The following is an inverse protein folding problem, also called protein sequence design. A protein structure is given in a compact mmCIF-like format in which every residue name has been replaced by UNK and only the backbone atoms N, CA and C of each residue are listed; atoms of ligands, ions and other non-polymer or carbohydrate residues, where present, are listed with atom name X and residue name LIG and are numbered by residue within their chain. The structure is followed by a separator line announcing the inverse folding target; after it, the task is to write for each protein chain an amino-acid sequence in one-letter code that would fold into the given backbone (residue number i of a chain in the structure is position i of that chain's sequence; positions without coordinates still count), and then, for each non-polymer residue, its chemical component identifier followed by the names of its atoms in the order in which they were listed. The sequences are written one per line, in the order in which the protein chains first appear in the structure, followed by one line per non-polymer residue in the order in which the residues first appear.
data_IF_979982792028
#
_entry.id   IF_979982792028
#
_cell.length_a   1.000
_cell.length_b   1.000
_cell.length_c   1.000
_cell.angle_alpha   90.00
_cell.angle_beta   90.00
_cell.angle_gamma   90.00
#
_symmetry.space_group_name_H-M   'P 1'
#
loop_
_entity.id
_entity.type
_entity.pdbx_description
1 polymer ?
#
# COMPACT_ATOMS: atom_id res chain seq x y z
N UNK A 1 65.14 -45.61 -17.80
CA UNK A 1 65.29 -44.05 -18.20
C UNK A 1 64.13 -43.61 -18.83
N UNK A 2 62.90 -43.00 -18.08
CA UNK A 2 62.60 -43.14 -16.57
C UNK A 2 60.83 -43.66 -16.96
N UNK A 3 59.94 -43.70 -16.22
CA UNK A 3 60.15 -43.50 -14.74
C UNK A 3 58.08 -44.05 -14.28
N UNK A 4 57.95 -45.19 -14.26
CA UNK A 4 56.70 -45.22 -13.42
C UNK A 4 56.18 -44.82 -11.59
N UNK A 5 55.31 -43.99 -11.70
CA UNK A 5 55.08 -43.06 -10.54
C UNK A 5 53.67 -43.94 -10.03
N UNK A 6 53.54 -44.96 -8.91
CA UNK A 6 52.55 -45.00 -8.54
C UNK A 6 51.40 -44.03 -7.34
N UNK A 7 50.41 -43.87 -7.66
CA UNK A 7 49.63 -43.25 -6.71
C UNK A 7 48.93 -44.70 -5.22
N UNK A 8 49.63 -44.33 -4.36
CA UNK A 8 48.86 -45.45 -3.26
C UNK A 8 48.35 -44.49 -2.55
N UNK A 9 47.35 -45.01 -2.33
CA UNK A 9 45.97 -45.05 -1.38
C UNK A 9 46.23 -44.65 -0.15
N UNK A 10 46.13 -43.21 0.59
CA UNK A 10 46.51 -43.46 2.13
C UNK A 10 45.18 -42.94 2.48
N UNK A 11 44.84 -44.05 3.24
CA UNK A 11 43.77 -44.08 3.79
C UNK A 11 44.35 -43.25 5.85
N UNK A 12 43.45 -42.13 5.64
CA UNK A 12 43.96 -41.34 7.18
C UNK A 12 42.40 -41.80 7.94
N UNK A 13 43.19 -42.07 9.01
CA UNK A 13 42.61 -42.70 10.82
C UNK A 13 42.09 -41.23 11.10
N UNK A 14 41.07 -41.40 11.82
CA UNK A 14 40.20 -39.94 12.54
C UNK A 14 41.22 -40.28 14.18
N UNK A 15 41.66 -39.29 14.57
CA UNK A 15 42.32 -38.95 15.85
C UNK A 15 40.92 -38.99 16.89
N UNK A 16 41.36 -39.74 17.71
CA UNK A 16 40.09 -39.83 19.31
C UNK A 16 41.28 -38.78 19.71
N UNK A 17 40.06 -37.63 19.90
CA UNK A 17 41.10 -36.43 21.08
C UNK A 17 39.53 -36.77 22.28
N UNK A 18 40.17 -37.22 23.65
CA UNK A 18 39.88 -37.60 24.87
C UNK A 18 38.89 -36.54 25.30
N UNK A 19 37.80 -36.68 25.46
CA UNK A 19 36.75 -35.93 26.64
C UNK A 19 36.95 -36.69 28.06
N UNK A 20 37.49 -35.41 28.78
CA UNK A 20 37.40 -35.88 30.54
C UNK A 20 36.07 -36.04 30.92
N UNK A 21 35.74 -37.05 31.53
CA UNK A 21 34.55 -37.24 32.59
C UNK A 21 34.73 -36.17 33.49
N UNK A 22 33.62 -35.68 34.11
CA UNK A 22 33.46 -34.68 35.23
C UNK A 22 32.02 -35.73 35.83
N UNK A 23 31.77 -36.22 36.37
CA UNK A 23 30.53 -36.83 37.57
C UNK A 23 30.69 -36.10 38.55
N UNK A 24 29.66 -35.34 39.00
CA UNK A 24 29.28 -34.90 40.41
C UNK A 24 29.59 -34.75 41.15
N UNK A 25 28.63 -33.40 41.55
CA UNK A 25 28.40 -33.29 42.72
C UNK A 25 27.24 -31.56 43.20
N UNK A 26 26.32 -32.28 43.50
CA UNK A 26 25.22 -31.65 44.41
C UNK A 26 24.14 -30.32 43.69
N UNK A 27 23.12 -30.96 43.90
CA UNK A 27 21.28 -30.44 44.23
C UNK A 27 21.88 -29.11 45.38
N UNK A 28 21.40 -28.07 44.68
CA UNK A 28 21.05 -26.62 45.11
C UNK A 28 19.99 -26.36 44.74
N UNK A 29 19.07 -26.11 45.98
CA UNK A 29 17.77 -26.39 45.72
C UNK A 29 17.25 -24.88 45.62
N UNK A 30 16.03 -24.82 44.72
CA UNK A 30 16.09 -23.40 43.79
C UNK A 30 14.60 -22.84 44.96
N UNK A 31 15.25 -22.06 45.40
CA UNK A 31 14.00 -21.05 46.77
C UNK A 31 13.47 -20.28 45.62
N UNK A 32 12.26 -20.60 45.97
CA UNK A 32 10.79 -19.63 45.36
C UNK A 32 11.27 -18.45 45.85
N UNK A 33 11.13 -17.31 45.01
CA UNK A 33 10.52 -15.68 45.23
C UNK A 33 9.71 -15.78 45.32
N UNK A 34 9.21 -15.36 46.71
CA UNK A 34 7.68 -14.97 46.99
C UNK A 34 7.71 -13.89 46.75
N UNK A 35 6.54 -13.30 45.68
CA UNK A 35 6.43 -12.14 45.43
C UNK A 35 5.27 -11.54 46.61
N UNK A 36 5.75 -10.94 47.53
CA UNK A 36 5.46 -10.14 48.35
C UNK A 36 4.34 -9.12 47.99
N UNK A 37 3.11 -9.68 47.89
CA UNK A 37 1.79 -8.96 47.27
C UNK A 37 1.61 -8.00 48.79
N UNK A 38 1.86 -6.72 48.50
CA UNK A 38 1.75 -5.59 49.05
C UNK A 38 -0.12 -5.41 49.34
N UNK A 39 -0.65 -5.01 50.30
CA UNK A 39 -2.03 -4.77 50.31
C UNK A 39 -2.16 -3.08 49.81
N UNK A 40 -3.21 -3.05 49.00
CA UNK A 40 -4.34 -1.86 49.03
C UNK A 40 -4.40 -1.07 50.35
N UNK A 41 -4.71 -0.47 50.61
CA UNK A 41 -5.19 0.56 50.94
C UNK A 41 -6.35 1.43 50.85
N UNK A 42 -7.98 0.54 50.54
CA UNK A 42 -9.11 1.26 50.60
C UNK A 42 -9.09 1.87 52.25
N UNK A 43 -9.33 3.57 51.38
CA UNK A 43 -9.88 4.87 51.83
C UNK A 43 -10.99 5.36 51.62
N UNK A 44 -11.90 5.57 51.33
CA UNK A 44 -12.63 6.58 51.37
C UNK A 44 -12.41 7.81 51.53
N UNK A 45 -12.10 8.93 50.74
CA UNK A 45 -12.65 10.52 50.87
C UNK A 45 -13.16 11.07 49.23
N UNK A 46 -14.37 11.23 49.50
CA UNK A 46 -15.05 11.72 48.23
C UNK A 46 -14.75 13.54 48.81
N UNK A 47 -14.62 14.00 47.12
CA UNK A 47 -13.73 15.34 47.01
C UNK A 47 -15.56 16.02 46.76
N UNK A 48 -15.54 16.98 47.95
CA UNK A 48 -16.46 18.32 47.71
C UNK A 48 -16.23 18.71 46.52
N UNK A 49 -17.30 18.82 45.44
CA UNK A 49 -16.99 19.80 44.44
C UNK A 49 -16.80 21.37 44.98
N UNK A 50 -15.77 21.67 44.84
CA UNK A 50 -15.63 22.75 44.75
C UNK A 50 -16.26 23.94 43.29
N UNK A 51 -17.33 24.83 43.46
CA UNK A 51 -17.86 24.72 42.33
C UNK A 51 -16.85 26.48 41.72
N UNK A 52 -16.11 26.13 40.35
CA UNK A 52 -15.32 27.07 39.89
C UNK A 52 -16.43 28.77 39.47
N UNK A 53 -15.99 29.51 39.50
CA UNK A 53 -16.64 30.51 39.30
C UNK A 53 -16.73 30.54 37.77
N UNK A 54 -18.31 31.12 37.01
CA UNK A 54 -18.67 30.96 35.84
C UNK A 54 -17.46 32.08 35.46
N UNK A 55 -17.02 32.32 34.40
CA UNK A 55 -16.84 33.82 33.43
C UNK A 55 -17.37 34.63 33.21
N UNK A 56 -18.21 36.02 33.25
CA UNK A 56 -18.94 36.40 32.77
C UNK A 56 -18.98 36.48 31.36
N UNK A 57 -20.43 36.84 30.42
CA UNK A 57 -20.50 36.95 29.07
C UNK A 57 -19.39 37.89 28.92
N UNK A 58 -18.42 38.21 28.13
CA UNK A 58 -17.96 39.34 27.49
C UNK A 58 -18.44 39.99 26.51
N UNK A 59 -19.11 41.13 26.82
CA UNK A 59 -20.33 41.75 25.53
C UNK A 59 -19.04 41.87 24.43
N UNK A 60 -19.17 41.10 23.17
CA UNK A 60 -18.69 41.34 22.00
C UNK A 60 -18.91 42.97 21.42
N UNK A 61 -18.42 43.84 21.78
CA UNK A 61 -18.19 45.51 20.52
C UNK A 61 -19.18 45.27 19.35
N UNK A 62 -20.00 45.18 18.79
CA UNK A 62 -20.21 45.19 17.62
C UNK A 62 -19.08 45.54 16.22
N UNK A 63 -18.64 44.94 15.20
CA UNK A 63 -17.89 45.40 14.27
C UNK A 63 -18.75 47.03 13.61
N UNK A 64 -17.98 47.30 13.09
CA UNK A 64 -18.71 48.62 12.16
C UNK A 64 -19.76 48.52 10.75
N UNK A 65 -20.37 49.26 10.16
CA UNK A 65 -20.82 48.59 8.90
C UNK A 65 -20.02 49.01 7.88
N UNK A 66 -20.70 47.53 7.01
CA UNK A 66 -19.99 47.09 6.10
C UNK A 66 -19.85 48.02 4.73
N UNK A 67 -18.57 47.58 4.25
CA UNK A 67 -17.86 48.34 3.24
C UNK A 67 -18.53 47.69 2.09
N UNK A 68 -19.21 48.35 1.22
CA UNK A 68 -20.24 48.10 0.03
C UNK A 68 -19.05 46.83 -0.80
N UNK A 69 -20.47 46.18 -1.50
CA UNK A 69 -20.01 45.49 -2.46
C UNK A 69 -18.99 45.51 -3.68
N UNK A 70 -17.63 45.01 -3.66
CA UNK A 70 -16.67 44.85 -4.97
C UNK A 70 -16.94 43.71 -5.45
N UNK A 71 -17.92 44.32 -6.85
CA UNK A 71 -18.55 43.75 -8.22
C UNK A 71 -17.74 42.64 -8.46
N UNK A 72 -17.79 41.50 -8.04
CA UNK A 72 -17.03 40.23 -8.85
C UNK A 72 -17.88 39.77 -10.23
N UNK A 73 -16.76 40.53 -11.07
CA UNK A 73 -16.89 40.17 -12.27
C UNK A 73 -17.40 38.54 -13.02
N UNK A 74 -18.51 38.11 -13.55
CA UNK A 74 -19.20 38.16 -14.73
C UNK A 74 -18.57 36.59 -14.31
N UNK A 75 -19.24 35.35 -13.68
CA UNK A 75 -19.00 34.29 -13.35
C UNK A 75 -18.63 33.32 -15.11
N UNK A 76 -17.66 33.31 -15.19
CA UNK A 76 -17.10 32.49 -16.24
C UNK A 76 -17.57 30.80 -15.84
N UNK A 77 -18.36 30.53 -16.98
CA UNK A 77 -18.79 28.99 -17.10
C UNK A 77 -19.08 28.13 -15.76
N UNK A 78 -20.06 28.17 -15.58
CA UNK A 78 -20.47 26.90 -14.86
C UNK A 78 -20.09 25.54 -15.01
N UNK A 79 -19.06 24.83 -14.47
CA UNK A 79 -18.51 23.78 -15.15
C UNK A 79 -20.18 22.68 -15.39
N UNK A 80 -19.86 22.11 -17.00
CA UNK A 80 -21.23 21.81 -17.43
C UNK A 80 -20.76 20.20 -16.35
N UNK A 81 -22.00 20.01 -15.83
CA UNK A 81 -22.53 18.63 -15.13
C UNK A 81 -22.21 17.64 -16.64
N UNK A 82 -21.25 16.83 -16.13
CA UNK A 82 -21.01 15.82 -16.90
C UNK A 82 -22.34 14.74 -17.20
N UNK A 83 -22.89 15.51 -18.45
CA UNK A 83 -24.43 14.60 -18.95
C UNK A 83 -23.65 13.37 -19.18
N UNK A 84 -24.55 12.04 -18.39
CA UNK A 84 -24.60 10.56 -18.83
C UNK A 84 -25.41 10.27 -19.79
N UNK A 85 -24.77 10.93 -21.12
CA UNK A 85 -25.22 10.53 -22.33
C UNK A 85 -25.13 9.10 -22.53
N UNK A 86 -26.58 8.73 -22.72
CA UNK A 86 -26.45 6.91 -22.86
C UNK A 86 -26.22 7.19 -24.00
N UNK A 87 -25.12 6.55 -23.85
CA UNK A 87 -24.47 5.98 -25.90
C UNK A 87 -25.54 5.61 -26.93
N UNK A 88 -25.73 5.91 -27.75
CA UNK A 88 -26.25 5.13 -29.26
C UNK A 88 -26.26 3.72 -29.18
N UNK A 89 -24.79 3.42 -29.31
CA UNK A 89 -25.04 2.22 -29.44
C UNK A 89 -25.12 0.95 -27.73
N UNK A 90 -25.33 1.57 -26.68
CA UNK A 90 -25.89 1.16 -25.84
C UNK A 90 -27.79 0.84 -26.29
N UNK A 91 -28.38 1.85 -26.78
CA UNK A 91 -29.82 2.18 -27.26
C UNK A 91 -29.70 1.02 -28.19
N UNK A 92 -29.05 0.77 -29.10
CA UNK A 92 -29.12 -0.49 -30.39
C UNK A 92 -29.17 -1.39 -29.55
N UNK A 93 -28.22 -1.79 -28.61
CA UNK A 93 -27.34 -3.03 -28.29
C UNK A 93 -28.46 -3.84 -26.95
N UNK A 94 -29.74 -2.76 -26.84
CA UNK A 94 -30.71 -3.13 -25.81
C UNK A 94 -32.30 -3.63 -26.91
N UNK A 95 -32.05 -2.75 -28.00
CA UNK A 95 -33.14 -2.77 -28.84
C UNK A 95 -33.04 -4.17 -29.31
N UNK A 96 -31.53 -4.56 -29.85
CA UNK A 96 -31.31 -6.12 -30.41
C UNK A 96 -31.56 -7.27 -29.37
N UNK A 97 -31.13 -6.82 -28.44
CA UNK A 97 -31.73 -7.93 -26.73
C UNK A 97 -33.02 -8.65 -26.96
N UNK A 98 -34.03 -6.98 -26.45
CA UNK A 98 -35.23 -7.38 -26.88
C UNK A 98 -36.16 -7.89 -28.08
N UNK A 99 -35.55 -7.62 -29.42
CA UNK A 99 -35.85 -8.41 -30.09
C UNK A 99 -35.60 -9.70 -30.49
N UNK A 100 -34.22 -10.20 -29.97
CA UNK A 100 -33.81 -11.74 -29.72
C UNK A 100 -35.14 -12.28 -29.12
N UNK A 101 -35.12 -11.86 -27.81
CA UNK A 101 -36.19 -12.27 -26.45
C UNK A 101 -37.69 -12.41 -27.79
N UNK A 102 -38.04 -11.17 -27.72
CA UNK A 102 -39.35 -11.84 -28.11
C UNK A 102 -39.46 -12.61 -29.48
N UNK A 103 -38.51 -12.72 -30.52
CA UNK A 103 -38.40 -13.95 -31.29
C UNK A 103 -38.26 -14.72 -30.82
N UNK A 104 -37.99 -15.49 -30.02
CA UNK A 104 -38.14 -16.58 -29.67
C UNK A 104 -39.51 -17.02 -28.62
N UNK A 105 -39.81 -16.23 -28.48
CA UNK A 105 -41.35 -16.91 -27.54
C UNK A 105 -42.14 -17.63 -28.21
N UNK A 106 -42.01 -17.95 -29.08
CA UNK A 106 -43.00 -19.47 -30.25
C UNK A 106 -41.78 -20.21 -30.01
N UNK A 107 -40.54 -20.34 -29.67
CA UNK A 107 -39.40 -21.68 -30.01
C UNK A 107 -39.58 -22.10 -28.63
N UNK A 108 -39.15 -23.79 -29.02
CA UNK A 108 -39.04 -24.29 -27.77
C UNK A 108 -38.44 -24.30 -26.55
N UNK A 109 -38.09 -24.39 -25.74
CA UNK A 109 -37.76 -24.03 -24.16
C UNK A 109 -35.83 -24.13 -24.59
N UNK A 110 -35.19 -24.59 -25.07
CA UNK A 110 -33.98 -24.36 -24.88
C UNK A 110 -33.81 -23.35 -26.05
N UNK A 111 -34.23 -22.62 -27.36
CA UNK A 111 -33.87 -21.58 -27.79
C UNK A 111 -34.07 -20.39 -27.19
N UNK A 112 -35.50 -20.41 -26.18
CA UNK A 112 -35.60 -19.38 -25.52
C UNK A 112 -34.28 -19.22 -24.34
N UNK A 113 -34.03 -20.21 -23.56
CA UNK A 113 -32.49 -20.21 -22.58
C UNK A 113 -31.50 -19.39 -23.48
N UNK A 114 -31.31 -19.93 -24.63
CA UNK A 114 -29.81 -19.70 -25.39
C UNK A 114 -30.24 -18.05 -25.99
N UNK A 115 -31.39 -17.35 -26.00
CA UNK A 115 -31.64 -16.34 -26.71
C UNK A 115 -31.38 -15.54 -25.02
N UNK A 116 -32.24 -15.39 -24.12
CA UNK A 116 -32.15 -14.69 -22.81
C UNK A 116 -30.77 -14.81 -22.28
N UNK A 117 -29.95 -15.89 -22.62
CA UNK A 117 -28.48 -16.08 -22.26
C UNK A 117 -27.39 -14.33 -22.82
N UNK A 118 -28.00 -14.54 -24.84
CA UNK A 118 -27.20 -13.96 -25.79
C UNK A 118 -27.51 -11.83 -25.13
N UNK A 119 -28.98 -12.12 -24.75
CA UNK A 119 -29.38 -10.79 -24.77
C UNK A 119 -28.74 -10.47 -23.30
N UNK A 120 -28.54 -11.29 -22.64
CA UNK A 120 -28.17 -10.91 -21.34
C UNK A 120 -26.71 -10.42 -21.21
N UNK A 121 -26.06 -11.20 -21.95
CA UNK A 121 -24.58 -10.72 -22.49
C UNK A 121 -24.42 -9.90 -23.06
N UNK A 122 -25.41 -9.50 -24.49
CA UNK A 122 -25.08 -8.22 -24.99
C UNK A 122 -25.89 -6.58 -23.84
N UNK A 123 -26.92 -7.25 -23.42
CA UNK A 123 -27.25 -5.96 -21.81
C UNK A 123 -25.58 -5.80 -21.24
N UNK A 124 -25.37 -6.97 -21.07
CA UNK A 124 -24.32 -6.86 -19.85
C UNK A 124 -22.77 -6.34 -20.48
N UNK A 125 -22.43 -5.97 -21.73
CA UNK A 125 -20.98 -5.56 -22.68
C UNK A 125 -21.21 -4.20 -22.83
N UNK A 126 -22.23 -3.77 -22.58
CA UNK A 126 -22.65 -2.17 -22.70
C UNK A 126 -22.95 -1.08 -21.59
N UNK A 127 -23.17 -2.37 -20.03
CA UNK A 127 -22.96 -1.35 -18.75
C UNK A 127 -21.87 -1.72 -18.34
N UNK A 128 -21.28 -0.63 -17.53
CA UNK A 128 -20.05 -0.23 -17.09
C UNK A 128 -20.83 -0.82 -15.55
N UNK A 129 -20.56 -1.93 -15.18
CA UNK A 129 -21.17 -2.17 -13.29
C UNK A 129 -19.75 -1.37 -12.50
N UNK A 130 -19.62 -0.85 -12.08
CA UNK A 130 -18.72 -0.12 -10.80
C UNK A 130 -18.14 0.51 -12.02
N UNK A 131 -17.83 1.13 -13.00
CA UNK A 131 -16.69 2.03 -14.31
C UNK A 131 -16.18 0.51 -14.30
N UNK A 132 -16.43 -0.72 -14.31
CA UNK A 132 -15.77 -1.72 -15.20
C UNK A 132 -16.38 -2.37 -16.06
N UNK A 133 -15.85 -3.16 -17.27
CA UNK A 133 -16.33 -4.04 -17.92
C UNK A 133 -16.85 -5.17 -17.39
N UNK A 134 -18.11 -5.69 -18.05
CA UNK A 134 -18.50 -7.41 -17.56
C UNK A 134 -17.22 -8.28 -17.87
N UNK A 135 -16.66 -7.68 -18.79
CA UNK A 135 -15.52 -9.15 -19.68
C UNK A 135 -14.23 -8.63 -18.36
N UNK A 136 -13.80 -7.86 -17.31
CA UNK A 136 -12.69 -6.98 -16.83
C UNK A 136 -13.30 -7.87 -15.33
N UNK A 137 -14.74 -7.76 -15.13
CA UNK A 137 -15.02 -8.15 -14.02
C UNK A 137 -14.88 -9.95 -14.41
N UNK A 138 -15.44 -10.67 -15.42
CA UNK A 138 -14.79 -12.28 -15.24
C UNK A 138 -13.67 -12.36 -15.33
N UNK A 139 -12.64 -11.62 -16.00
CA UNK A 139 -11.01 -12.00 -15.82
C UNK A 139 -10.77 -11.94 -14.44
N UNK A 140 -11.15 -10.77 -13.64
CA UNK A 140 -10.99 -10.65 -12.49
C UNK A 140 -11.17 -11.24 -11.19
N UNK A 141 -12.41 -11.63 -11.36
CA UNK A 141 -13.47 -13.53 -11.13
C UNK A 141 -12.59 -14.82 -11.18
N UNK A 142 -12.45 -14.70 -12.67
CA UNK A 142 -11.30 -16.32 -13.00
C UNK A 142 -10.35 -16.21 -12.49
N UNK A 143 -9.46 -14.95 -12.24
CA UNK A 143 -8.02 -14.91 -11.74
C UNK A 143 -7.74 -14.80 -10.32
N UNK A 144 -8.79 -13.92 -9.86
CA UNK A 144 -8.97 -14.15 -8.22
C UNK A 144 -9.44 -15.40 -7.90
N UNK A 145 -10.22 -16.42 -8.29
CA UNK A 145 -10.70 -18.30 -8.06
C UNK A 145 -9.68 -18.98 -8.54
N UNK A 146 -8.62 -18.49 -9.30
CA UNK A 146 -7.47 -19.26 -9.80
C UNK A 146 -6.37 -19.12 -9.33
N UNK A 147 -6.08 -18.31 -7.95
CA UNK A 147 -4.95 -17.99 -7.21
C UNK A 147 -5.03 -18.85 -5.88
N UNK A 148 -3.73 -18.75 -5.52
CA UNK A 148 -3.92 -19.08 -3.73
C UNK A 148 -4.04 -17.90 -3.05
N UNK A 149 -4.94 -17.99 -2.20
CA UNK A 149 -5.59 -17.05 -1.34
C UNK A 149 -5.03 -17.06 0.29
N UNK A 150 -4.91 -18.31 0.26
CA UNK A 150 -4.29 -18.27 2.01
C UNK A 150 -2.51 -18.75 1.48
N UNK A 151 -1.82 -18.00 2.63
CA UNK A 151 -0.51 -18.02 2.57
C UNK A 151 -0.09 -17.82 4.20
N UNK A 152 0.55 -18.91 4.68
CA UNK A 152 1.17 -18.92 6.00
C UNK A 152 2.98 -18.74 5.92
N UNK A 153 3.39 -16.93 6.00
CA UNK A 153 4.53 -16.86 6.23
C UNK A 153 5.34 -17.22 7.69
N UNK A 154 6.40 -18.18 7.15
CA UNK A 154 7.52 -18.51 7.97
C UNK A 154 7.99 -17.28 9.21
N UNK A 155 8.20 -17.36 10.63
CA UNK A 155 8.16 -17.06 11.30
C UNK A 155 9.26 -16.33 11.72
N UNK A 156 10.57 -16.87 10.72
CA UNK A 156 12.22 -16.16 10.54
C UNK A 156 11.88 -15.73 8.98
N UNK A 157 12.57 -14.77 8.65
CA UNK A 157 12.52 -14.41 7.30
C UNK A 157 10.98 -13.65 7.10
N UNK A 158 9.92 -13.86 7.83
CA UNK A 158 8.85 -13.05 7.55
C UNK A 158 8.75 -12.11 6.12
N UNK A 159 9.65 -10.89 6.37
CA UNK A 159 9.79 -9.77 5.45
C UNK A 159 10.38 -10.38 4.10
N UNK A 160 11.03 -11.05 4.26
CA UNK A 160 11.46 -11.64 2.77
C UNK A 160 10.59 -12.00 1.98
N UNK A 161 9.82 -13.55 2.90
CA UNK A 161 8.56 -14.10 2.52
C UNK A 161 7.20 -13.29 1.53
N UNK A 162 7.07 -12.34 2.65
CA UNK A 162 6.45 -11.07 2.32
C UNK A 162 6.65 -9.96 0.57
N UNK A 163 7.97 -9.91 0.89
CA UNK A 163 8.12 -9.46 -0.61
C UNK A 163 8.12 -10.66 -1.83
N UNK A 164 8.60 -11.58 -1.41
CA UNK A 164 8.60 -12.63 -2.42
C UNK A 164 7.31 -13.02 -2.94
N UNK A 165 6.17 -13.10 -1.94
CA UNK A 165 4.74 -13.01 -1.97
C UNK A 165 4.27 -12.21 -2.94
N UNK A 166 4.46 -10.68 -2.49
CA UNK A 166 4.32 -9.25 -3.04
C UNK A 166 4.77 -9.08 -4.47
N UNK A 167 6.35 -9.47 -4.67
CA UNK A 167 7.03 -9.07 -6.16
C UNK A 167 8.05 -10.79 -5.73
N UNK A 168 6.89 -11.37 -6.81
CA UNK A 168 7.79 -12.89 -7.09
C UNK A 168 9.24 -12.67 -7.58
N UNK A 169 10.16 -13.30 -7.41
CA UNK A 169 12.07 -12.90 -7.79
C UNK A 169 12.23 -11.87 -7.51
N UNK A 170 11.89 -11.35 -6.46
CA UNK A 170 12.38 -10.28 -5.83
C UNK A 170 13.99 -11.05 -4.75
N UNK A 171 15.10 -10.04 -4.66
CA UNK A 171 16.13 -10.13 -4.21
C UNK A 171 16.02 -8.56 -3.41
N UNK A 172 16.55 -8.85 -1.91
CA UNK A 172 17.32 -7.91 -1.72
C UNK A 172 18.96 -7.58 -1.85
N UNK A 173 19.29 -6.61 -1.79
CA UNK A 173 20.83 -5.76 -2.25
C UNK A 173 20.52 -4.92 -1.39
N UNK A 174 22.07 -4.60 -1.15
CA UNK A 174 22.15 -3.35 -0.06
C UNK A 174 23.36 -2.18 -1.08
N UNK A 175 23.07 -1.00 -1.65
CA UNK A 175 23.48 -0.19 -2.59
C UNK A 175 24.58 0.97 -1.82
N UNK A 176 26.01 0.93 -1.67
CA UNK A 176 26.41 1.65 -0.81
C UNK A 176 26.37 3.25 -1.68
N UNK A 177 25.88 4.44 -0.60
CA UNK A 177 25.81 5.52 -1.25
C UNK A 177 26.80 6.55 -0.12
N UNK A 178 27.01 7.76 -0.11
CA UNK A 178 27.80 8.66 0.08
C UNK A 178 27.01 9.19 1.73
N UNK A 179 26.11 9.01 2.00
CA UNK A 179 24.93 9.10 3.22
C UNK A 179 24.76 7.88 3.56
N UNK A 180 25.65 6.45 3.33
CA UNK A 180 25.57 5.38 4.46
C UNK A 180 24.67 4.36 3.17
N UNK A 181 24.67 2.79 3.63
CA UNK A 181 23.79 2.28 2.21
C UNK A 181 22.68 2.05 2.42
N UNK A 182 22.12 1.84 1.19
CA UNK A 182 20.31 2.14 0.82
C UNK A 182 20.09 0.50 0.69
N UNK A 183 19.00 0.04 1.46
CA UNK A 183 18.35 -1.10 0.88
C UNK A 183 18.14 -0.73 -0.86
N UNK A 184 17.98 -1.89 -1.27
CA UNK A 184 17.57 -1.83 -2.97
C UNK A 184 17.20 -3.39 -3.06
N UNK A 185 16.18 -3.64 -3.91
CA UNK A 185 15.16 -4.86 -4.22
C UNK A 185 15.43 -4.58 -5.64
N UNK A 186 16.01 -5.55 -6.38
CA UNK A 186 16.11 -6.25 -7.35
C UNK A 186 14.57 -7.26 -8.00
N UNK A 187 14.19 -6.86 -9.09
CA UNK A 187 13.01 -7.44 -9.34
C UNK A 187 12.55 -7.44 -10.87
N UNK A 188 11.49 -8.35 -11.19
CA UNK A 188 11.68 -8.29 -13.09
C UNK A 188 11.64 -7.03 -13.83
N UNK A 189 10.88 -6.16 -12.76
CA UNK A 189 10.78 -4.56 -13.56
C UNK A 189 11.63 -3.75 -13.46
N UNK A 190 12.70 -3.74 -12.29
CA UNK A 190 13.92 -3.25 -12.85
C UNK A 190 14.64 -3.58 -11.09
N UNK A 191 14.84 -1.73 -10.56
CA UNK A 191 15.26 -1.93 -8.81
C UNK A 191 14.55 -0.65 -8.24
N UNK A 192 14.56 -1.27 -6.91
CA UNK A 192 14.02 -0.14 -6.45
C UNK A 192 14.76 -0.05 -4.97
N UNK A 193 14.83 1.35 -4.68
CA UNK A 193 15.92 2.04 -3.65
C UNK A 193 14.95 2.69 -2.73
N UNK A 194 14.51 2.68 -1.12
CA UNK A 194 14.10 3.42 -0.53
C UNK A 194 14.97 4.28 0.46
N UNK A 195 14.13 5.44 0.94
CA UNK A 195 14.84 6.88 1.29
C UNK A 195 13.26 6.97 2.80
N UNK A 196 13.24 7.67 3.37
CA UNK A 196 12.70 7.85 4.62
C UNK A 196 12.41 9.44 4.30
N UNK A 197 11.78 9.95 4.06
CA UNK A 197 11.29 11.73 4.37
C UNK A 197 10.44 11.77 5.46
N UNK A 198 11.13 13.11 6.29
CA UNK A 198 10.23 13.85 6.98
C UNK A 198 9.55 14.92 6.21
N UNK A 199 7.79 14.53 6.92
CA UNK A 199 6.46 15.42 6.34
C UNK A 199 6.66 16.69 6.80
N UNK A 200 7.63 17.34 7.60
CA UNK A 200 6.99 18.21 8.29
C UNK A 200 6.49 19.50 7.61
N UNK A 201 6.87 19.95 6.58
CA UNK A 201 6.30 21.23 5.67
C UNK A 201 5.71 20.50 4.71
N UNK A 202 4.53 19.89 4.65
CA UNK A 202 3.24 19.22 3.68
C UNK A 202 4.27 17.89 2.91
N UNK A 203 3.13 17.16 1.96
CA UNK A 203 3.13 15.86 1.21
C UNK A 203 4.20 16.06 -0.37
N UNK A 204 5.22 15.32 -0.06
CA UNK A 204 6.48 15.59 -1.22
C UNK A 204 5.85 14.95 -2.37
N UNK A 205 5.58 15.75 -3.55
CA UNK A 205 5.39 15.55 -4.80
C UNK A 205 6.49 14.87 -5.72
N UNK A 206 6.16 13.21 -5.75
CA UNK A 206 7.48 12.68 -6.46
C UNK A 206 7.94 13.14 -7.67
N UNK A 207 7.11 13.82 -8.51
CA UNK A 207 7.48 14.37 -10.06
C UNK A 207 8.63 15.17 -9.49
N UNK A 208 8.52 15.80 -8.52
CA UNK A 208 9.68 16.52 -8.42
C UNK A 208 11.50 16.52 -8.39
N UNK A 209 11.22 15.06 -8.08
CA UNK A 209 12.59 13.80 -7.80
C UNK A 209 12.95 13.54 -9.10
N UNK A 210 11.74 13.01 -10.03
CA UNK A 210 12.00 12.47 -10.87
C UNK A 210 13.62 12.80 -11.70
N UNK A 211 14.87 11.95 -12.20
CA UNK A 211 15.27 11.86 -12.38
C UNK A 211 15.00 12.21 -14.52
N UNK A 212 15.78 13.06 -14.85
CA UNK A 212 15.25 13.73 -15.99
C UNK A 212 15.96 12.95 -17.26
N UNK A 213 16.85 11.80 -16.81
CA UNK A 213 17.37 11.15 -18.06
C UNK A 213 17.07 9.89 -17.43
N UNK A 214 16.66 9.06 -18.63
CA UNK A 214 16.90 7.13 -18.06
C UNK A 214 15.05 6.63 -17.71
N UNK A 215 15.38 5.98 -17.71
CA UNK A 215 13.77 5.09 -17.21
C UNK A 215 13.31 5.08 -15.88
N UNK A 216 12.92 6.08 -15.16
CA UNK A 216 12.82 6.01 -13.62
C UNK A 216 11.10 5.91 -13.31
N UNK A 217 11.35 5.84 -12.26
CA UNK A 217 9.71 6.10 -11.27
C UNK A 217 10.24 6.25 -9.93
N UNK A 218 9.62 7.44 -9.37
CA UNK A 218 9.50 7.68 -7.89
C UNK A 218 7.82 7.37 -7.61
N UNK A 219 7.93 6.69 -6.17
CA UNK A 219 7.24 6.49 -5.17
C UNK A 219 7.29 7.00 -4.64
N UNK A 220 6.07 8.03 -4.10
CA UNK A 220 5.60 8.50 -2.31
C UNK A 220 4.74 7.14 -1.73
N UNK A 221 5.49 6.65 -0.44
CA UNK A 221 4.31 6.74 0.33
C UNK A 221 4.23 7.01 1.63
N UNK A 222 3.10 7.76 2.11
CA UNK A 222 2.92 8.20 2.85
C UNK A 222 1.80 7.78 4.03
N UNK A 223 2.03 7.68 5.45
CA UNK A 223 1.03 6.63 6.47
C UNK A 223 1.19 7.39 7.11
N UNK A 224 -0.50 7.22 7.87
CA UNK A 224 -1.17 7.54 9.28
C UNK A 224 -1.45 6.25 9.85
N UNK A 225 -0.72 5.85 10.78
CA UNK A 225 -1.71 5.04 11.63
C UNK A 225 -2.89 5.27 12.28
N UNK A 226 -3.97 4.12 13.22
CA UNK A 226 -4.76 3.76 14.05
C UNK A 226 -4.81 5.09 14.84
N UNK A 227 -3.63 5.03 15.99
CA UNK A 227 -3.63 6.21 16.30
C UNK A 227 -2.62 7.47 15.98
N UNK A 228 -3.17 8.35 14.50
CA UNK A 228 -2.49 8.90 13.82
C UNK A 228 -2.24 10.56 14.93
N UNK A 229 -1.04 10.30 15.03
CA UNK A 229 -0.28 11.85 15.64
C UNK A 229 0.20 12.47 14.72
N UNK A 230 0.23 13.72 14.03
CA UNK A 230 0.83 14.34 13.05
C UNK A 230 2.37 14.63 13.40
N UNK A 231 3.33 14.78 12.51
CA UNK A 231 2.58 14.61 10.74
C UNK A 231 2.84 13.14 10.53
N UNK A 232 2.27 12.79 9.28
CA UNK A 232 2.29 11.74 8.87
C UNK A 232 3.88 10.94 8.13
N UNK A 233 3.87 9.81 8.17
CA UNK A 233 5.39 9.31 8.12
C UNK A 233 5.37 8.84 6.46
N UNK A 234 6.75 9.22 5.99
CA UNK A 234 7.11 9.70 4.43
C UNK A 234 7.97 8.54 3.94
N UNK A 235 7.88 7.96 2.96
CA UNK A 235 8.82 7.72 1.88
C UNK A 235 8.82 7.91 0.54
N UNK A 236 9.92 7.94 0.31
CA UNK A 236 10.00 8.11 -1.36
C UNK A 236 10.88 6.16 -1.66
N UNK A 237 10.28 6.11 -2.55
CA UNK A 237 11.02 4.58 -3.51
C UNK A 237 11.21 5.31 -4.62
N UNK A 238 12.73 5.02 -4.93
CA UNK A 238 13.33 5.69 -6.21
C UNK A 238 13.61 4.03 -6.67
N UNK A 239 12.85 4.17 -8.74
CA UNK A 239 12.88 2.65 -9.53
C UNK A 239 13.63 2.96 -10.36
N UNK A 240 14.53 2.34 -10.81
CA UNK A 240 15.64 1.96 -12.22
C UNK A 240 14.44 1.32 -12.88
N UNK A 241 13.79 1.53 -13.84
CA UNK A 241 13.16 0.86 -14.94
C UNK A 241 13.95 -0.11 -15.80
N UNK A 242 13.50 -1.31 -15.70
CA UNK A 242 14.11 -2.18 -16.47
C UNK A 242 13.63 -2.05 -17.93
N UNK A 243 14.97 -1.75 -18.91
CA UNK A 243 14.52 -1.49 -20.24
C UNK A 243 14.80 -2.83 -21.34
N UNK A 244 14.69 -2.81 -22.91
CA UNK A 244 15.17 -3.88 -23.57
C UNK A 244 16.58 -3.66 -23.61
N UNK A 245 17.21 -2.13 -23.55
CA UNK A 245 18.18 -1.83 -24.20
C UNK A 245 19.02 -1.86 -22.84
N UNK A 246 18.93 -1.77 -22.41
CA UNK A 246 19.61 -2.26 -20.30
C UNK A 246 20.20 -3.09 -19.81
N UNK A 247 21.23 -3.58 -20.06
CA UNK A 247 21.68 -4.72 -19.37
C UNK A 247 21.73 -4.79 -17.74
N UNK A 248 21.95 -5.98 -17.27
CA UNK A 248 21.64 -6.31 -15.74
C UNK A 248 22.06 -5.83 -14.79
N UNK A 249 22.03 -6.51 -13.58
CA UNK A 249 21.41 -5.68 -12.64
C UNK A 249 22.58 -4.77 -12.29
N UNK A 250 23.83 -4.54 -12.27
CA UNK A 250 25.15 -4.47 -12.14
C UNK A 250 24.67 -2.89 -12.73
N UNK A 251 24.58 -2.55 -13.44
CA UNK A 251 24.28 -1.41 -14.44
C UNK A 251 23.17 -0.50 -14.11
N UNK A 252 22.23 -1.23 -13.73
CA UNK A 252 21.10 -0.80 -13.06
C UNK A 252 21.29 -0.48 -11.62
N UNK A 253 21.93 -1.28 -10.82
CA UNK A 253 22.70 -0.65 -9.45
C UNK A 253 23.77 0.52 -9.88
N UNK A 254 24.72 0.83 -11.03
CA UNK A 254 25.08 2.24 -10.86
C UNK A 254 24.20 3.38 -11.30
N UNK A 255 23.00 3.41 -12.27
CA UNK A 255 21.97 4.22 -12.61
C UNK A 255 21.30 4.26 -11.12
N UNK A 256 20.53 3.48 -10.26
CA UNK A 256 20.09 3.37 -9.36
C UNK A 256 20.45 4.66 -8.27
N UNK A 257 22.34 4.12 -7.86
CA UNK A 257 22.63 4.84 -7.01
C UNK A 257 23.02 6.05 -7.35
N UNK A 258 22.91 5.98 -8.80
CA UNK A 258 23.19 7.76 -9.32
C UNK A 258 21.64 8.16 -8.78
N UNK A 259 21.10 8.35 -8.89
CA UNK A 259 19.22 8.43 -8.91
C UNK A 259 19.38 8.87 -7.73
N UNK A 260 19.46 8.20 -6.77
CA UNK A 260 19.07 8.47 -5.22
C UNK A 260 19.99 9.17 -5.11
N UNK A 261 21.31 9.53 -5.39
CA UNK A 261 22.02 10.41 -4.92
C UNK A 261 21.48 11.86 -5.64
N UNK A 262 21.32 11.91 -6.28
CA UNK A 262 20.40 13.14 -7.20
C UNK A 262 19.27 13.39 -6.53
N UNK A 263 18.32 12.49 -5.86
CA UNK A 263 17.39 12.87 -5.02
C UNK A 263 17.00 13.40 -3.68
N UNK A 264 18.07 12.85 -3.06
CA UNK A 264 18.91 12.53 -2.06
C UNK A 264 19.56 14.54 -1.88
N UNK A 265 20.44 14.74 -2.93
CA UNK A 265 20.78 16.31 -3.07
C UNK A 265 19.49 17.32 -3.12
N UNK A 266 18.55 16.70 -3.94
CA UNK A 266 17.18 17.66 -4.30
C UNK A 266 15.96 17.96 -2.92
N UNK A 267 15.79 16.55 -2.07
CA UNK A 267 15.42 16.89 -0.71
C UNK A 267 16.24 17.91 -0.17
N UNK A 268 17.64 17.86 0.27
CA UNK A 268 18.20 18.54 0.93
C UNK A 268 18.06 20.29 0.37
N UNK A 269 18.08 20.13 -1.19
CA UNK A 269 17.58 21.97 -1.60
C UNK A 269 16.44 21.78 -1.31
N UNK A 270 15.56 20.86 -0.82
CA UNK A 270 14.21 21.69 -0.88
C UNK A 270 13.41 21.51 0.51
N UNK A 271 15.14 21.34 1.62
CA UNK A 271 15.17 21.32 2.99
C UNK A 271 14.06 20.35 3.57
N UNK A 272 13.71 19.19 2.89
CA UNK A 272 12.73 18.04 3.38
C UNK A 272 14.12 17.03 4.40
N UNK A 273 14.13 17.09 5.79
CA UNK A 273 15.29 15.89 5.95
C UNK A 273 14.64 14.43 5.47
N UNK A 274 15.93 13.95 4.96
CA UNK A 274 15.77 12.30 4.24
C UNK A 274 17.00 11.84 4.85
N UNK A 275 16.94 10.53 5.08
CA UNK A 275 17.73 9.13 5.31
C UNK A 275 17.74 8.23 4.55
N UNK A 276 18.81 8.09 3.91
CA UNK A 276 18.76 6.27 3.40
C UNK A 276 18.25 5.56 3.97
N UNK A 277 17.66 4.09 3.41
CA UNK A 277 16.86 3.03 4.87
C UNK A 277 17.93 1.64 4.39
N UNK A 278 18.44 1.80 5.79
CA UNK A 278 19.13 0.43 5.48
C UNK A 278 18.48 -0.87 5.63
N UNK A 279 18.75 -2.02 5.08
CA UNK A 279 18.13 -3.45 4.47
C UNK A 279 17.45 -3.66 6.33
N UNK A 280 17.74 -3.87 7.35
CA UNK A 280 17.04 -4.27 8.34
C UNK A 280 15.85 -2.88 8.45
N UNK A 281 16.18 -2.03 8.59
CA UNK A 281 15.01 -1.10 8.81
C UNK A 281 13.96 -0.69 7.40
N UNK A 282 14.35 -0.91 6.53
CA UNK A 282 13.53 -1.23 5.00
C UNK A 282 12.52 -2.27 5.05
N UNK A 283 12.87 -3.63 5.82
CA UNK A 283 12.06 -4.86 6.13
C UNK A 283 11.19 -4.32 6.79
N UNK A 284 11.97 -4.14 8.31
CA UNK A 284 10.91 -3.44 9.73
C UNK A 284 9.75 -2.44 9.18
N UNK A 285 9.84 -1.68 8.23
CA UNK A 285 9.06 -0.78 7.67
C UNK A 285 7.98 -1.95 6.66
N UNK A 286 8.15 -2.46 5.44
CA UNK A 286 7.94 -2.98 5.01
C UNK A 286 6.25 -4.27 5.66
N UNK A 287 7.24 -5.15 6.50
CA UNK A 287 6.41 -5.57 7.44
C UNK A 287 5.01 -4.81 8.14
N UNK A 288 6.10 -3.92 8.49
CA UNK A 288 4.89 -2.63 9.43
C UNK A 288 3.95 -2.41 8.75
N UNK A 289 4.14 -1.33 7.26
CA UNK A 289 2.82 -1.27 6.53
C UNK A 289 1.72 -2.18 5.81
N UNK A 290 2.65 -3.55 6.27
CA UNK A 290 2.22 -4.99 5.47
C UNK A 290 1.10 -5.35 6.54
N UNK A 291 1.03 -4.58 8.07
CA UNK A 291 0.51 -5.62 9.09
C UNK A 291 0.84 -6.60 9.20
N UNK A 292 2.03 -6.87 8.71
CA UNK A 292 2.70 -8.51 9.05
C UNK A 292 3.65 -8.16 10.27
N UNK A 293 2.93 -8.17 11.36
CA UNK A 293 3.82 -7.40 12.41
C UNK A 293 3.09 -8.42 13.66
N UNK A 294 4.32 -8.66 14.94
CA UNK A 294 3.74 -9.84 16.26
C UNK A 294 3.18 -10.67 16.25
N UNK A 295 3.70 -11.67 15.19
CA UNK A 295 3.65 -13.02 14.92
C UNK A 295 2.27 -13.14 14.10
N UNK A 296 1.90 -12.36 13.46
CA UNK A 296 0.43 -12.16 12.43
C UNK A 296 1.17 -12.46 11.07
N UNK A 297 1.34 -14.06 10.77
CA UNK A 297 2.14 -14.81 9.69
C UNK A 297 0.86 -15.54 8.49
N UNK A 298 -0.32 -15.16 8.67
CA UNK A 298 -1.14 -16.04 8.26
C UNK A 298 -1.40 -14.62 7.29
N UNK A 299 -1.76 -14.69 6.16
CA UNK A 299 -1.81 -13.80 4.94
C UNK A 299 -3.30 -14.83 4.67
N UNK A 300 -4.49 -13.97 3.89
CA UNK A 300 -5.35 -14.08 3.42
C UNK A 300 -6.55 -12.93 2.48
N UNK A 301 -6.62 -12.94 1.08
CA UNK A 301 -7.37 -12.63 0.25
C UNK A 301 -8.66 -12.84 0.24
N UNK A 302 -9.53 -12.11 0.48
CA UNK A 302 -10.76 -12.36 0.50
C UNK A 302 -11.59 -11.39 -1.00
N UNK A 303 -12.27 -11.32 -1.69
CA UNK A 303 -12.59 -10.99 -2.51
C UNK A 303 -12.70 -8.72 -2.51
N UNK A 304 -13.28 -8.88 -1.46
CA UNK A 304 -13.56 -7.21 -0.53
C UNK A 304 -12.38 -6.92 -0.07
N UNK A 305 -11.48 -7.99 0.60
CA UNK A 305 -10.16 -7.44 1.56
C UNK A 305 -9.12 -8.42 1.39
N UNK A 306 -7.93 -7.43 1.85
CA UNK A 306 -6.54 -8.74 1.79
C UNK A 306 -6.44 -8.29 3.90
N UNK A 307 -6.81 -9.48 4.42
CA UNK A 307 -6.72 -9.54 5.64
C UNK A 307 -4.91 -10.10 5.99
N UNK A 308 -4.55 -10.06 7.35
CA UNK A 308 -3.11 -10.35 7.81
C UNK A 308 -3.81 -10.14 9.25
N UNK A 309 -3.73 -11.42 9.89
CA UNK A 309 -4.43 -12.30 10.83
C UNK A 309 -5.71 -11.27 11.12
N UNK A 310 -5.91 -10.31 11.92
CA UNK A 310 -7.20 -9.92 12.94
C UNK A 310 -7.58 -8.36 11.63
N UNK A 311 -6.07 -7.85 10.77
CA UNK A 311 -6.19 -6.55 10.21
C UNK A 311 -6.88 -6.93 9.18
N UNK A 312 -7.87 -6.58 8.77
CA UNK A 312 -8.18 -6.11 7.36
C UNK A 312 -7.93 -4.88 6.71
N UNK A 313 -7.57 -4.85 5.43
CA UNK A 313 -7.36 -3.92 4.25
C UNK A 313 -7.93 -3.93 3.35
N UNK A 314 -7.86 -2.95 2.72
CA UNK A 314 -9.43 -2.22 1.49
C UNK A 314 -8.32 -1.52 0.40
N UNK A 315 -7.72 -1.70 -1.21
CA UNK A 315 -6.99 -1.24 -1.58
C UNK A 315 -8.00 -0.18 -2.40
N UNK A 316 -7.87 1.14 -2.95
CA UNK A 316 -8.67 1.97 -3.62
C UNK A 316 -7.36 2.16 -4.78
N UNK A 317 -7.92 2.62 -5.96
CA UNK A 317 -7.06 3.57 -7.13
C UNK A 317 -7.98 4.42 -6.94
N UNK A 318 -6.88 5.73 -6.94
CA UNK A 318 -7.44 7.12 -7.12
C UNK A 318 -7.17 7.37 -8.75
N UNK A 319 -8.50 7.88 -9.49
CA UNK A 319 -8.75 8.12 -10.75
C UNK A 319 -8.73 9.86 -10.86
N UNK A 320 -8.20 10.35 -11.10
CA UNK A 320 -8.24 11.94 -11.53
C UNK A 320 -8.23 12.60 -10.56
N UNK A 321 -6.42 12.36 -9.80
CA UNK A 321 -6.58 12.78 -8.46
C UNK A 321 -5.03 14.33 -8.38
N UNK A 322 -5.20 15.01 -7.31
CA UNK A 322 -4.23 15.86 -7.21
C UNK A 322 -3.81 15.68 -6.08
N UNK A 323 -2.20 16.22 -5.72
CA UNK A 323 -1.85 15.71 -4.48
C UNK A 323 -2.31 16.66 -3.45
N UNK A 324 -3.16 18.01 -3.99
CA UNK A 324 -3.70 18.66 -2.30
C UNK A 324 -4.87 17.60 -2.17
N UNK A 325 -4.89 16.40 -2.36
CA UNK A 325 -6.34 15.59 -1.78
C UNK A 325 -5.27 14.61 -1.14
N UNK A 326 -4.03 14.60 -1.06
CA UNK A 326 -3.56 13.62 0.14
C UNK A 326 -3.52 13.60 1.41
N UNK A 327 -3.13 15.15 1.61
CA UNK A 327 -2.79 15.23 3.41
C UNK A 327 -4.36 14.87 3.71
N UNK A 328 -5.82 15.71 2.87
CA UNK A 328 -6.66 15.35 3.11
C UNK A 328 -7.62 14.28 3.13
N UNK A 329 -7.35 13.08 2.82
CA UNK A 329 -7.64 11.68 2.76
C UNK A 329 -6.28 10.87 4.33
N UNK A 330 -5.24 11.58 4.32
CA UNK A 330 -4.53 10.83 5.69
C UNK A 330 -4.87 11.09 6.85
N UNK A 331 -5.60 12.41 7.04
CA UNK A 331 -6.33 12.75 8.15
C UNK A 331 -8.08 12.58 8.60
N UNK A 332 -8.62 12.03 7.49
CA UNK A 332 -10.02 11.89 7.57
C UNK A 332 -10.57 10.49 8.17
N UNK A 333 -9.70 9.89 8.27
CA UNK A 333 -10.33 8.42 8.90
C UNK A 333 -10.19 8.01 10.29
N UNK A 334 -10.55 8.33 11.01
CA UNK A 334 -10.65 8.19 12.38
C UNK A 334 -10.62 6.53 12.61
N UNK A 335 -9.58 6.06 13.49
CA UNK A 335 -9.40 4.98 13.78
C UNK A 335 -9.23 3.81 12.84
N UNK A 336 -8.51 4.46 11.31
CA UNK A 336 -8.14 3.41 10.70
C UNK A 336 -7.14 3.74 10.10
N UNK A 337 -5.76 3.09 9.96
CA UNK A 337 -4.84 4.06 9.25
C UNK A 337 -4.68 3.50 8.09
N UNK A 338 -4.46 4.26 7.01
CA UNK A 338 -4.16 5.35 5.97
C UNK A 338 -2.85 5.04 4.98
N UNK A 339 -2.84 4.67 4.10
CA UNK A 339 -1.39 4.83 3.06
C UNK A 339 -1.70 5.23 1.83
N UNK A 340 -1.36 5.93 2.02
CA UNK A 340 -1.29 6.88 0.34
C UNK A 340 -0.08 6.66 -0.34
N UNK A 341 -0.40 6.23 -1.67
CA UNK A 341 0.56 5.80 -2.07
C UNK A 341 0.44 6.82 -3.68
N UNK A 342 1.80 7.51 -4.24
CA UNK A 342 1.42 7.89 -5.49
C UNK A 342 2.97 7.55 -6.54
N UNK A 343 3.13 7.02 -7.49
CA UNK A 343 3.71 6.78 -8.04
C UNK A 343 3.89 8.04 -9.70
N UNK A 344 4.99 8.15 -10.10
CA UNK A 344 5.31 8.87 -11.29
C UNK A 344 6.29 8.17 -11.66
N UNK A 345 6.46 8.19 -13.10
CA UNK A 345 7.36 7.60 -14.24
C UNK A 345 7.74 8.73 -15.59
N UNK A 346 9.01 8.07 -15.61
CA UNK A 346 9.22 9.38 -16.97
C UNK A 346 8.78 9.25 -18.56
N UNK A 347 7.74 8.02 -18.49
CA UNK A 347 6.88 7.93 -19.54
C UNK A 347 5.69 8.53 -19.60
N UNK A 348 5.49 9.28 -18.52
CA UNK A 348 4.36 10.06 -18.19
C UNK A 348 3.13 9.09 -17.38
N UNK A 349 3.48 8.38 -17.06
CA UNK A 349 2.45 7.80 -16.24
C UNK A 349 2.83 7.98 -14.81
N UNK A 350 1.41 8.23 -14.16
CA UNK A 350 0.87 8.49 -12.98
C UNK A 350 -0.21 7.62 -12.27
N UNK A 351 0.00 7.20 -11.24
CA UNK A 351 -0.32 6.09 -10.29
C UNK A 351 -0.60 6.48 -9.12
N UNK A 352 -2.10 6.42 -8.54
CA UNK A 352 -2.22 6.58 -6.91
C UNK A 352 -3.12 5.81 -6.21
N UNK A 353 -2.91 5.17 -5.50
CA UNK A 353 -3.06 4.20 -4.30
C UNK A 353 -3.63 4.29 -2.93
N UNK A 354 -5.00 4.40 -3.16
CA UNK A 354 -5.36 4.09 -1.41
C UNK A 354 -5.60 2.52 -0.59
N UNK A 355 -4.75 2.78 0.81
CA UNK A 355 -4.80 1.35 1.61
C UNK A 355 -5.69 2.29 2.62
N UNK A 356 -6.68 1.46 2.72
CA UNK A 356 -7.30 1.50 4.65
C UNK A 356 -7.17 -0.10 4.88
N UNK A 357 -6.56 0.68 6.49
CA UNK A 357 -6.58 -1.14 7.38
C UNK A 357 -6.59 -0.36 8.72
N UNK A 358 -7.43 -1.98 9.30
CA UNK A 358 -8.11 -1.69 10.28
C UNK A 358 -7.85 -3.34 11.10
N UNK A 359 -8.71 -3.47 12.68
CA UNK A 359 -9.05 -4.68 12.66
C UNK A 359 -9.95 -5.21 12.70
N UNK A 360 -11.07 -4.49 12.02
CA UNK A 360 -12.37 -4.75 11.83
C UNK A 360 -12.81 -4.45 10.36
N UNK A 361 -13.63 -5.27 9.57
CA UNK A 361 -14.27 -4.38 8.37
C UNK A 361 -15.24 -3.46 8.42
N UNK A 362 -15.95 -3.30 9.64
CA UNK A 362 -16.72 -2.44 9.70
C UNK A 362 -16.18 -1.18 10.03
N UNK A 363 -14.91 -1.05 10.51
CA UNK A 363 -14.43 0.16 10.90
C UNK A 363 -13.92 0.90 9.45
N UNK A 364 -13.69 0.11 8.13
CA UNK A 364 -13.08 0.65 7.35
C UNK A 364 -14.27 0.68 6.01
N UNK A 365 -15.57 -0.03 6.59
CA UNK A 365 -16.54 0.49 6.32
C UNK A 365 -17.38 1.87 6.41
N UNK A 366 -17.09 2.04 8.06
CA UNK A 366 -17.81 3.13 8.24
C UNK A 366 -17.13 4.37 7.67
N UNK A 367 -15.90 4.47 7.34
CA UNK A 367 -15.09 5.67 7.17
C UNK A 367 -15.38 5.82 5.66
N UNK A 368 -15.77 5.18 5.15
CA UNK A 368 -15.57 4.61 3.72
C UNK A 368 -16.41 6.01 2.72
N UNK A 369 -17.55 5.93 2.88
CA UNK A 369 -18.72 7.12 2.82
C UNK A 369 -18.40 8.88 2.79
N UNK A 370 -17.76 8.45 3.89
CA UNK A 370 -17.41 10.55 3.69
C UNK A 370 -15.65 10.22 3.38
N UNK A 371 -14.44 9.67 3.60
CA UNK A 371 -13.59 9.39 2.21
C UNK A 371 -14.12 9.69 0.48
N UNK A 372 -15.28 8.95 0.25
CA UNK A 372 -15.63 8.80 -0.65
C UNK A 372 -16.06 10.29 -1.47
N UNK A 373 -17.22 10.25 -0.40
CA UNK A 373 -17.91 12.00 -0.44
C UNK A 373 -16.36 13.36 -0.74
N UNK A 374 -15.58 13.52 0.06
CA UNK A 374 -14.54 14.22 -0.06
C UNK A 374 -13.84 13.83 -1.29
N UNK A 375 -13.46 12.66 -1.75
CA UNK A 375 -12.22 12.28 -2.95
C UNK A 375 -13.36 13.14 -4.16
N UNK A 376 -14.78 12.18 -4.40
CA UNK A 376 -15.38 13.41 -5.44
C UNK A 376 -15.46 14.95 -5.42
N UNK A 377 -15.41 15.81 -3.89
CA UNK A 377 -15.58 17.23 -4.05
C UNK A 377 -14.25 17.86 -4.64
N UNK A 378 -13.24 16.87 -4.38
CA UNK A 378 -11.95 17.23 -5.24
C UNK A 378 -11.72 16.27 -6.97
N UNK A 379 -12.90 16.23 -7.69
CA UNK A 379 -12.82 15.39 -8.81
C UNK A 379 -12.20 14.24 -8.75
N UNK A 380 -12.06 13.73 -7.65
CA UNK A 380 -11.31 12.55 -7.58
C UNK A 380 -12.14 11.51 -7.70
N UNK A 381 -12.16 9.85 -8.24
CA UNK A 381 -12.83 8.96 -8.12
C UNK A 381 -11.85 7.78 -7.35
N UNK A 382 -12.82 7.61 -6.12
CA UNK A 382 -12.10 6.14 -5.79
C UNK A 382 -12.77 4.74 -5.89
N UNK A 383 -11.73 4.21 -6.74
CA UNK A 383 -11.95 2.46 -7.37
C UNK A 383 -11.37 1.06 -6.86
N UNK A 384 -12.43 1.03 -6.14
CA UNK A 384 -12.36 -0.13 -5.25
C UNK A 384 -11.11 -1.26 -5.89
N UNK A 385 -10.39 -2.18 -5.48
CA UNK A 385 -9.16 -3.19 -5.81
C UNK A 385 -9.74 -4.55 -5.68
N UNK A 386 -11.53 -4.50 -5.62
CA UNK A 386 -11.95 -6.22 -5.41
C UNK A 386 -11.14 -7.21 -6.18
N UNK A 387 -11.20 -8.43 -5.74
CA UNK A 387 -10.52 -9.41 -6.33
C UNK A 387 -8.75 -8.86 -6.95
N UNK A 388 -8.16 -8.18 -6.47
CA UNK A 388 -7.09 -7.30 -7.21
C UNK A 388 -6.37 -6.79 -5.41
N UNK A 389 -6.98 -7.44 -4.42
CA UNK A 389 -6.28 -6.23 -3.14
C UNK A 389 -4.58 -6.95 -3.56
N UNK A 390 -3.90 -7.97 -3.16
CA UNK A 390 -2.64 -8.15 -3.63
C UNK A 390 -1.81 -7.45 -4.41
N UNK A 391 -1.88 -7.05 -5.31
CA UNK A 391 -1.70 -5.97 -6.09
C UNK A 391 -1.79 -4.40 -5.63
N UNK A 392 -2.75 -4.12 -5.66
CA UNK A 392 -3.02 -3.21 -4.50
C UNK A 392 -2.06 -2.94 -3.04
N UNK A 393 -2.08 -3.57 -2.37
CA UNK A 393 -1.19 -3.56 -0.94
C UNK A 393 0.85 -4.22 -1.68
N UNK A 394 0.71 -4.47 -2.82
CA UNK A 394 2.40 -4.19 -3.10
C UNK A 394 1.97 -2.59 -4.21
N UNK A 395 1.65 -2.07 -4.68
CA UNK A 395 1.45 -1.02 -5.17
C UNK A 395 1.29 -0.21 -4.01
N UNK A 396 1.28 -0.25 -2.69
CA UNK A 396 1.27 0.73 -1.69
C UNK A 396 2.20 0.56 -0.76
N UNK A 397 3.29 -0.64 -0.85
CA UNK A 397 4.18 -0.51 -0.17
C UNK A 397 5.49 0.19 -0.90
N UNK A 398 6.34 0.87 -0.97
CA UNK A 398 8.08 1.15 -1.14
C UNK A 398 8.61 0.20 -1.74
N UNK A 399 8.48 -0.61 -2.62
CA UNK A 399 8.76 -2.40 -3.15
C UNK A 399 9.01 -2.39 -4.79
N UNK A 400 8.47 -1.36 -5.27
CA UNK A 400 8.64 -1.88 -6.96
C UNK A 400 7.23 -1.87 -7.61
N UNK A 401 5.85 -1.86 -6.56
CA UNK A 401 4.86 -2.40 -6.88
C UNK A 401 4.00 -1.45 -7.53
N UNK A 402 3.14 -2.31 -8.40
CA UNK A 402 1.81 -1.54 -9.44
C UNK A 402 0.68 -2.09 -9.04
N UNK A 403 -1.08 -1.32 -9.26
CA UNK A 403 -1.64 -2.24 -8.62
C UNK A 403 -2.58 -2.56 -10.13
N UNK A 404 -1.65 -3.07 -11.01
CA UNK A 404 -2.26 -3.33 -12.30
C UNK A 404 -2.88 -4.76 -12.37
#
# INVERSE_FOLDING_TARGET
MPAHANWSTSTGKPSEAAWPEQESAANAAATPVLVVSSPAPASTAKPKAQASPRPAPMSFAAPPPANQPIDPGKPDAAPEKPNKRINLTQVICWQVAVALVLASVRQPWPILVTAAVVAVVLAASTVRVRGRWPAEIVVCWATYLGRPRRHDLPQHGTSQALLELLLPGSSVVSVPTAQGPVMAISHPHGMTAVVRVELDRGPVNPADFLPPDGLFSVQAVLHTGVRAAPPPRGWLAVQALRSADMPGDEELTIELRNAVRRVLRLLKRAAVPAEPLPVDQALRMFTALAHVTSGRTEIREDWGFWRTGVVSQACFRLRDWDNRLLVGLLTRAAGVAVTVTVTVSTNDSTEAVLRLAASTESAITAVLPGLTEFAARCGTRLVRLDGTHVSGVAASLPIGGTSR
#
